data_IF_876453152363
#
_entry.id   IF_876453152363
#
_cell.length_a   1.000
_cell.length_b   1.000
_cell.length_c   1.000
_cell.angle_alpha   90.00
_cell.angle_beta   90.00
_cell.angle_gamma   90.00
#
_symmetry.space_group_name_H-M   'P 1'
#
loop_
_entity.id
_entity.type
_entity.pdbx_description
1 polymer ?
#
# COMPACT_ATOMS: atom_id res chain seq x y z
N UNK A 1 -10.23 22.26 11.02
CA UNK A 1 -8.72 21.70 10.62
C UNK A 1 -8.89 20.44 9.75
N UNK A 2 -8.59 21.08 8.49
CA UNK A 2 -8.25 19.55 7.12
C UNK A 2 -7.29 18.56 8.20
N UNK A 3 -7.50 17.29 8.18
CA UNK A 3 -6.68 15.98 8.50
C UNK A 3 -6.37 15.36 6.71
N UNK A 4 -4.66 15.11 6.82
CA UNK A 4 -4.12 14.76 5.78
C UNK A 4 -3.88 13.54 6.15
N UNK A 5 -4.34 12.51 4.89
CA UNK A 5 -3.95 11.06 4.68
C UNK A 5 -2.89 10.85 4.02
N UNK A 6 -1.44 10.44 4.38
CA UNK A 6 -0.51 9.18 3.22
C UNK A 6 -1.53 8.52 2.92
N UNK A 7 -0.66 7.80 2.01
CA UNK A 7 -1.13 6.02 1.51
C UNK A 7 0.15 5.73 0.70
N UNK A 8 0.34 4.92 0.95
CA UNK A 8 1.43 4.05 0.13
C UNK A 8 0.89 2.29 -0.01
N UNK A 9 1.64 1.41 -1.06
CA UNK A 9 1.88 0.16 -1.31
C UNK A 9 3.00 -0.20 -1.49
N UNK A 10 3.21 -1.29 -0.41
CA UNK A 10 4.56 -1.58 -0.55
C UNK A 10 4.31 -3.36 -0.31
N UNK A 11 5.44 -4.45 -0.60
CA UNK A 11 5.71 -5.26 -0.77
C UNK A 11 5.83 -5.73 -2.15
N UNK A 12 5.22 -6.60 -2.73
CA UNK A 12 4.91 -7.73 -3.95
C UNK A 12 3.75 -7.11 -4.52
N UNK A 13 3.53 -7.42 -5.87
CA UNK A 13 2.23 -6.83 -6.57
C UNK A 13 1.20 -8.02 -6.20
N UNK A 14 -0.16 -7.32 -6.27
CA UNK A 14 -1.07 -8.28 -5.71
C UNK A 14 -2.19 -7.55 -6.18
N UNK A 15 -3.25 -8.58 -6.98
CA UNK A 15 -4.77 -7.84 -7.32
C UNK A 15 -5.16 -6.80 -6.13
N UNK A 16 -6.11 -6.14 -6.32
CA UNK A 16 -6.99 -5.13 -5.76
C UNK A 16 -6.34 -4.21 -5.03
N UNK A 17 -5.23 -3.85 -5.29
CA UNK A 17 -4.23 -2.94 -4.32
C UNK A 17 -5.26 -1.48 -5.27
N UNK A 18 -5.54 -1.27 -6.54
CA UNK A 18 -5.79 -0.31 -6.65
C UNK A 18 -7.23 0.29 -6.41
N UNK A 19 -7.98 -0.90 -6.06
CA UNK A 19 -9.20 -0.52 -5.82
C UNK A 19 -9.53 -0.62 -4.18
N UNK A 20 -8.12 -1.09 -3.33
CA UNK A 20 -8.51 -0.49 -2.28
C UNK A 20 -8.25 0.96 -2.46
N UNK A 21 -7.08 1.66 -2.84
CA UNK A 21 -6.84 2.77 -3.43
C UNK A 21 -7.42 3.77 -3.66
N UNK A 22 -8.67 3.46 -4.68
CA UNK A 22 -9.78 4.04 -5.15
C UNK A 22 -10.87 4.23 -3.90
N UNK A 23 -11.30 2.93 -2.95
CA UNK A 23 -12.19 2.70 -1.78
C UNK A 23 -11.73 3.96 -1.04
N UNK A 24 -10.79 3.95 -0.92
CA UNK A 24 -9.71 4.86 0.37
C UNK A 24 -10.23 6.16 0.27
N UNK A 25 -9.85 6.83 -1.61
CA UNK A 25 -10.15 7.82 -2.10
C UNK A 25 -11.14 8.43 -1.99
N UNK A 26 -12.07 7.91 -2.08
CA UNK A 26 -13.84 7.84 -2.57
C UNK A 26 -14.16 8.20 -0.96
N UNK A 27 -13.60 7.60 -0.06
CA UNK A 27 -13.92 7.84 1.30
C UNK A 27 -13.48 8.92 1.96
N UNK A 28 -12.39 9.17 1.59
CA UNK A 28 -11.57 10.69 1.57
C UNK A 28 -12.38 11.71 0.98
N UNK A 29 -12.35 12.04 -0.43
CA UNK A 29 -13.04 13.08 -0.86
C UNK A 29 -14.38 13.20 -0.74
N UNK A 30 -15.53 12.30 -0.28
CA UNK A 30 -16.38 12.41 0.53
C UNK A 30 -16.64 13.65 1.81
N UNK A 31 -15.28 13.68 2.17
CA UNK A 31 -15.29 14.69 3.75
C UNK A 31 -14.33 15.72 3.08
N UNK A 32 -14.92 16.77 3.24
CA UNK A 32 -14.31 18.00 2.66
C UNK A 32 -13.37 18.41 3.50
N UNK A 33 -12.96 17.47 4.90
CA UNK A 33 -12.10 18.11 6.08
C UNK A 33 -10.84 17.01 5.80
N UNK A 34 -10.34 15.96 5.00
CA UNK A 34 -9.72 15.26 4.04
C UNK A 34 -9.02 15.76 3.61
N UNK A 35 -7.66 15.06 3.19
CA UNK A 35 -6.96 15.32 2.03
C UNK A 35 -6.40 13.77 1.91
N UNK A 36 -5.98 13.57 0.81
CA UNK A 36 -5.11 12.74 0.62
C UNK A 36 -4.08 12.44 -0.70
N UNK A 37 -2.73 12.06 -0.31
CA UNK A 37 -1.49 12.16 -0.75
C UNK A 37 -1.07 10.74 -0.50
N UNK A 38 -0.57 10.15 -2.01
CA UNK A 38 0.20 9.14 -2.44
C UNK A 38 1.23 9.10 -1.90
N UNK A 39 2.38 8.18 -1.62
CA UNK A 39 3.93 7.73 -1.92
C UNK A 39 4.55 7.03 -2.65
N UNK A 40 5.13 7.48 -4.00
CA UNK A 40 5.81 6.26 -4.72
C UNK A 40 6.11 5.30 -4.39
N UNK A 41 5.97 4.48 -5.06
CA UNK A 41 7.11 3.00 -4.41
C UNK A 41 7.45 2.71 -3.07
N UNK A 42 6.38 2.70 -2.59
CA UNK A 42 6.02 1.70 -0.91
C UNK A 42 6.99 3.10 -0.53
N UNK A 43 7.52 2.45 0.88
CA UNK A 43 8.04 3.34 1.51
C UNK A 43 9.77 3.96 0.80
N UNK A 44 10.23 3.71 -0.30
CA UNK A 44 11.02 4.55 -0.90
C UNK A 44 10.12 6.51 -1.09
N UNK A 45 9.26 5.92 -2.08
CA UNK A 45 8.48 7.39 -2.02
C UNK A 45 8.52 8.31 -0.34
N UNK A 46 8.20 7.15 0.91
CA UNK A 46 8.35 7.65 1.91
C UNK A 46 9.36 8.78 2.23
N UNK A 47 10.74 7.85 2.53
CA UNK A 47 11.78 8.47 3.14
C UNK A 47 12.60 9.41 1.98
N UNK A 48 12.46 8.80 0.66
CA UNK A 48 12.77 10.06 -0.32
C UNK A 48 11.72 11.50 -0.80
N UNK A 49 10.47 11.03 -0.24
CA UNK A 49 9.64 12.62 -0.31
C UNK A 49 9.24 12.36 -1.95
N UNK A 50 8.86 11.48 -2.00
CA UNK A 50 8.44 11.49 -3.62
C UNK A 50 6.94 10.95 -3.45
N UNK A 51 6.26 11.91 -4.02
CA UNK A 51 4.36 12.01 -3.64
C UNK A 51 3.71 12.18 -5.03
N UNK A 52 2.52 11.76 -5.10
CA UNK A 52 1.49 11.77 -5.81
C UNK A 52 0.41 12.39 -5.63
N UNK A 53 -0.35 12.67 -6.00
CA UNK A 53 -1.79 13.73 -6.16
C UNK A 53 -2.37 12.69 -6.45
N UNK A 54 -3.59 12.79 -4.95
CA UNK A 54 -4.77 11.37 -5.86
C UNK A 54 -6.25 12.36 -5.50
N UNK A 55 -6.40 13.28 -5.50
CA UNK A 55 -7.53 14.47 -6.15
C UNK A 55 -7.51 13.78 -7.33
N UNK A 56 -8.64 14.69 -8.02
CA UNK A 56 -9.38 15.60 -9.15
C UNK A 56 -9.28 13.65 -9.68
N UNK A 57 -9.28 13.57 -10.98
CA UNK A 57 -9.93 12.39 -11.61
C UNK A 57 -8.82 11.30 -11.55
N UNK A 58 -7.75 11.16 -10.86
CA UNK A 58 -6.72 9.94 -11.29
C UNK A 58 -7.08 8.61 -10.50
N UNK A 59 -8.37 8.67 -9.60
CA UNK A 59 -8.81 7.36 -9.24
C UNK A 59 -9.73 6.74 -10.31
N UNK A 60 -10.62 7.97 -10.99
CA UNK A 60 -11.36 6.97 -12.32
C UNK A 60 -10.81 6.01 -12.92
N UNK A 61 -11.64 4.87 -13.14
CA UNK A 61 -11.14 4.11 -14.30
C UNK A 61 -10.24 2.91 -13.22
N UNK A 62 -9.36 3.02 -12.32
CA UNK A 62 -8.49 2.30 -11.76
C UNK A 62 -9.12 0.95 -11.35
N UNK A 63 -10.20 0.90 -10.84
CA UNK A 63 -11.05 -0.17 -10.30
C UNK A 63 -10.51 -1.48 -10.37
N UNK A 64 -10.68 -1.43 -11.88
CA UNK A 64 -10.40 -2.76 -12.28
C UNK A 64 -8.67 -2.81 -13.22
N UNK A 65 -8.09 -2.55 -12.40
CA UNK A 65 -6.28 -2.19 -12.97
C UNK A 65 -5.95 -2.58 -12.09
N UNK A 66 -5.28 -3.89 -12.67
CA UNK A 66 -3.65 -4.55 -11.80
C UNK A 66 -3.14 -3.70 -11.48
N UNK A 67 -2.61 -3.99 -10.59
CA UNK A 67 -1.28 -3.46 -10.37
C UNK A 67 -1.24 -2.30 -9.01
N UNK A 68 -0.85 -1.45 -9.17
CA UNK A 68 -0.74 -0.04 -8.48
C UNK A 68 -0.38 1.14 -9.19
N UNK A 69 -1.23 2.26 -9.05
CA UNK A 69 -0.95 3.48 -9.27
C UNK A 69 0.10 4.09 -8.54
N UNK A 70 0.51 3.68 -7.51
CA UNK A 70 1.30 4.50 -6.87
C UNK A 70 3.12 3.57 -6.91
N UNK A 71 2.55 2.46 -7.83
CA UNK A 71 4.25 2.01 -7.95
C UNK A 71 4.11 1.00 -6.29
N UNK A 72 5.85 0.32 -6.44
CA UNK A 72 5.54 -0.61 -5.48
C UNK A 72 6.65 -0.90 -4.67
N UNK A 73 7.44 -1.64 -3.67
CA UNK A 73 8.85 -1.76 -3.51
C UNK A 73 8.82 -2.46 -2.28
N UNK A 74 9.71 -3.44 -2.02
CA UNK A 74 9.77 -4.56 -0.93
C UNK A 74 10.85 -3.53 0.08
N UNK A 75 11.47 -2.84 -0.07
CA UNK A 75 12.41 -2.13 1.12
C UNK A 75 11.80 -1.11 2.04
N UNK A 76 12.38 -1.72 3.01
CA UNK A 76 11.55 -0.98 4.23
C UNK A 76 12.45 0.24 5.05
N UNK A 77 11.80 1.35 5.76
CA UNK A 77 12.56 2.36 6.46
C UNK A 77 13.96 1.82 7.29
N UNK A 78 13.58 0.83 7.86
CA UNK A 78 15.18 0.22 8.89
C UNK A 78 16.10 -0.83 7.86
N UNK A 79 15.87 -0.92 6.30
CA UNK A 79 16.73 -1.87 5.71
C UNK A 79 17.13 -1.20 4.43
N UNK A 80 16.79 0.40 4.21
CA UNK A 80 16.87 0.74 2.99
C UNK A 80 18.15 0.42 1.61
N UNK A 81 18.26 0.02 0.46
CA UNK A 81 19.32 0.21 -0.15
C UNK A 81 20.40 1.11 -0.03
N UNK A 82 21.42 1.20 0.28
CA UNK A 82 22.42 2.34 0.54
C UNK A 82 23.49 1.76 0.05
N UNK A 83 24.85 1.92 -1.16
CA UNK A 83 25.80 1.11 -1.56
C UNK A 83 25.89 -0.47 -1.69
N UNK A 84 26.81 -1.08 -1.16
CA UNK A 84 26.59 -2.56 -1.34
C UNK A 84 26.08 -2.85 0.07
N UNK A 85 25.01 -2.02 0.72
CA UNK A 85 24.36 -2.90 2.42
C UNK A 85 23.16 -1.86 1.85
N UNK A 86 22.72 -1.88 3.55
CA UNK A 86 21.49 -1.21 3.76
C UNK A 86 21.74 0.01 5.18
N UNK A 87 20.92 0.96 5.08
CA UNK A 87 20.44 1.87 5.95
C UNK A 87 19.90 2.29 6.58
N UNK A 88 19.45 2.37 7.92
CA UNK A 88 18.53 2.71 7.97
C UNK A 88 18.01 4.47 8.48
N UNK A 89 16.99 4.41 7.49
CA UNK A 89 16.36 5.49 7.25
C UNK A 89 14.91 5.90 7.57
N UNK A 90 14.42 5.63 8.85
CA UNK A 90 13.43 5.59 9.78
C UNK A 90 13.40 7.36 10.11
N UNK A 91 14.18 7.63 10.37
CA UNK A 91 14.10 9.36 10.84
C UNK A 91 13.84 10.05 8.78
N UNK A 92 14.44 9.86 8.24
CA UNK A 92 13.60 10.28 6.82
C UNK A 92 12.08 10.15 6.60
N UNK A 93 11.69 8.82 7.03
CA UNK A 93 10.54 8.94 6.98
C UNK A 93 9.68 9.48 7.86
N UNK A 94 10.51 9.17 9.43
CA UNK A 94 9.73 10.52 10.58
C UNK A 94 9.27 11.98 9.79
N UNK A 95 10.89 12.22 8.84
CA UNK A 95 10.92 13.94 8.50
C UNK A 95 9.76 14.24 7.61
N UNK A 96 9.68 13.06 6.50
CA UNK A 96 8.49 13.75 5.52
C UNK A 96 7.18 13.73 6.20
N UNK A 97 6.60 12.63 6.98
CA UNK A 97 5.98 12.90 8.04
C UNK A 97 5.29 13.38 8.40
N UNK A 98 5.88 14.53 9.14
CA UNK A 98 5.72 15.56 9.72
C UNK A 98 5.90 16.91 8.64
N UNK A 99 6.81 17.19 7.22
CA UNK A 99 7.29 17.56 6.68
C UNK A 99 5.37 18.02 5.63
N UNK A 100 4.84 17.05 5.36
CA UNK A 100 3.52 17.00 4.84
C UNK A 100 2.24 17.02 6.09
N UNK A 101 2.24 16.92 7.44
CA UNK A 101 1.35 17.28 8.48
C UNK A 101 0.43 15.87 8.18
N UNK A 102 1.25 15.16 8.15
CA UNK A 102 0.25 13.67 7.97
C UNK A 102 -0.34 13.53 9.56
N UNK A 103 -1.79 13.06 9.16
CA UNK A 103 -2.69 12.87 10.67
C UNK A 103 -2.42 11.69 10.79
N UNK A 104 -2.35 10.70 9.31
CA UNK A 104 -2.32 9.08 9.68
C UNK A 104 -1.66 8.49 8.26
N UNK A 105 -0.88 7.53 8.12
CA UNK A 105 -0.36 6.91 7.01
C UNK A 105 -0.63 5.31 6.98
N UNK A 106 -1.96 5.58 5.75
CA UNK A 106 -1.93 4.06 5.30
C UNK A 106 -1.28 3.50 4.42
N UNK A 107 -0.69 2.19 4.87
CA UNK A 107 0.30 1.56 4.52
C UNK A 107 -0.16 0.46 3.96
N UNK A 108 -0.53 -0.41 2.31
CA UNK A 108 -1.07 -1.42 2.05
C UNK A 108 -0.20 -2.25 1.67
N UNK A 109 -0.17 -3.60 2.17
CA UNK A 109 0.95 -4.82 1.95
C UNK A 109 0.80 -5.59 3.08
N UNK A 110 1.94 -6.93 2.81
CA UNK A 110 2.47 -7.97 3.41
C UNK A 110 2.96 -7.90 4.71
N UNK A 111 2.86 -8.96 5.49
CA UNK A 111 3.99 -9.08 6.56
C UNK A 111 4.79 -8.44 6.86
N UNK A 112 5.60 -7.95 5.97
CA UNK A 112 7.13 -7.23 6.18
C UNK A 112 6.62 -5.38 6.27
N UNK A 113 5.34 -4.73 5.86
CA UNK A 113 4.93 -3.73 5.79
C UNK A 113 4.16 -3.96 7.34
N UNK A 114 3.41 -4.86 7.64
CA UNK A 114 2.94 -5.14 8.84
C UNK A 114 4.21 -4.43 9.65
N UNK A 115 5.28 -5.11 10.02
CA UNK A 115 6.78 -5.01 11.09
C UNK A 115 7.15 -4.06 10.47
N UNK A 116 7.08 -2.92 9.33
CA UNK A 116 7.52 -2.09 9.47
C UNK A 116 6.72 -0.83 9.88
N UNK A 117 5.64 -0.90 9.95
CA UNK A 117 4.45 -0.03 9.80
C UNK A 117 4.49 0.05 11.98
N UNK A 118 4.77 -1.11 12.40
CA UNK A 118 4.45 -1.28 13.50
C UNK A 118 6.14 -0.57 14.07
N UNK A 119 7.25 -0.64 13.80
CA UNK A 119 8.36 -0.09 13.49
C UNK A 119 7.74 1.52 13.77
N UNK A 120 7.54 1.96 12.80
CA UNK A 120 6.85 3.39 12.54
C UNK A 120 6.21 3.98 13.50
N UNK A 121 5.24 3.24 13.77
CA UNK A 121 4.38 3.54 14.87
C UNK A 121 5.11 4.01 16.37
N UNK A 122 6.12 2.92 16.69
CA UNK A 122 6.67 3.13 17.64
C UNK A 122 7.74 4.25 17.61
N UNK A 123 8.03 4.89 16.36
CA UNK A 123 8.68 6.03 16.55
C UNK A 123 7.63 7.38 16.37
N UNK A 124 6.36 7.04 16.95
CA UNK A 124 5.10 7.92 16.69
C UNK A 124 4.53 8.83 15.70
N UNK A 125 4.47 7.48 14.77
CA UNK A 125 3.78 8.25 13.68
C UNK A 125 2.24 7.01 13.76
N UNK A 126 1.24 7.41 13.33
CA UNK A 126 -0.29 7.00 13.34
C UNK A 126 -0.26 6.12 12.16
N UNK A 127 -0.42 5.21 12.37
CA UNK A 127 0.08 4.26 11.18
C UNK A 127 -1.20 3.18 11.47
N UNK A 128 -1.69 3.01 9.76
CA UNK A 128 -3.11 2.23 9.92
C UNK A 128 -2.19 1.10 8.49
N UNK A 129 -2.78 -0.59 8.54
CA UNK A 129 -1.58 -1.24 7.91
C UNK A 129 -2.93 -2.30 7.48
N UNK A 130 -2.87 -1.93 6.09
CA UNK A 130 -4.07 -2.86 5.39
C UNK A 130 -3.73 -3.97 4.96
N UNK A 131 -4.01 -5.13 5.37
CA UNK A 131 -3.47 -6.76 4.63
C UNK A 131 -3.86 -6.92 3.35
N UNK A 132 -2.72 -7.22 2.59
CA UNK A 132 -2.56 -7.74 1.07
C UNK A 132 -1.54 -9.36 1.02
N UNK A 133 -2.49 -10.17 0.66
CA UNK A 133 -1.74 -11.32 0.33
C UNK A 133 -2.59 -12.10 -0.20
N UNK A 134 -1.73 -12.43 -1.59
CA UNK A 134 -2.49 -13.42 -2.86
C UNK A 134 -2.64 -14.63 -2.34
N UNK A 135 -2.00 -15.11 -1.03
CA UNK A 135 -1.97 -16.59 -0.44
C UNK A 135 -2.35 -16.47 0.65
N UNK A 136 -3.57 -15.35 1.28
CA UNK A 136 -3.68 -15.34 2.40
C UNK A 136 -2.74 -15.56 3.61
N UNK A 137 -1.99 -15.44 3.86
CA UNK A 137 -0.63 -15.94 4.97
C UNK A 137 -0.29 -14.41 5.78
N UNK A 138 -1.39 -13.65 5.96
CA UNK A 138 -1.20 -12.50 6.96
C UNK A 138 -1.19 -13.30 8.19
N UNK A 139 -0.76 -12.88 9.69
CA UNK A 139 -1.20 -13.45 10.55
C UNK A 139 -2.08 -12.62 11.13
N UNK A 140 -3.19 -13.51 12.13
CA UNK A 140 -4.42 -12.26 12.48
C UNK A 140 -5.43 -11.07 11.60
N UNK A 141 -5.58 -12.29 9.81
CA UNK A 141 -6.26 -11.48 8.76
C UNK A 141 -7.20 -12.72 8.58
N UNK A 142 -8.22 -12.48 8.35
CA UNK A 142 -9.35 -13.57 8.07
C UNK A 142 -9.05 -13.05 6.59
N UNK A 143 -9.21 -12.66 5.67
CA UNK A 143 -9.04 -12.50 4.21
C UNK A 143 -8.00 -10.86 4.19
N UNK A 144 -7.02 -11.48 3.17
CA UNK A 144 -5.85 -10.06 3.12
C UNK A 144 -6.41 -9.48 1.57
N UNK A 145 -6.34 -8.72 1.60
CA UNK A 145 -7.16 -8.08 -0.16
C UNK A 145 -6.01 -8.82 -1.44
N UNK A 146 -6.21 -9.28 -1.86
CA UNK A 146 -5.79 -10.20 -3.14
C UNK A 146 -6.57 -11.62 -3.06
N UNK A 147 -6.39 -12.14 -2.38
CA UNK A 147 -6.77 -13.70 -1.97
C UNK A 147 -7.76 -13.62 -2.29
N UNK A 148 -8.61 -13.41 -2.74
CA UNK A 148 -10.01 -13.88 -3.31
C UNK A 148 -10.27 -14.01 -4.82
N UNK A 149 -9.28 -12.78 -5.72
CA UNK A 149 -9.48 -12.74 -6.82
C UNK A 149 -7.86 -13.68 -7.41
N UNK A 150 -6.91 -13.92 -6.77
CA UNK A 150 -6.04 -15.15 -6.94
C UNK A 150 -7.13 -16.36 -7.23
N UNK A 151 -7.33 -16.88 -6.14
CA UNK A 151 -8.49 -18.06 -5.87
C UNK A 151 -9.44 -17.80 -7.23
N UNK A 152 -9.90 -16.59 -7.52
CA UNK A 152 -10.77 -17.38 -8.57
C UNK A 152 -10.20 -17.63 -10.18
N UNK A 153 -8.95 -16.42 -10.38
CA UNK A 153 -8.75 -16.95 -11.38
C UNK A 153 -8.01 -18.16 -11.44
N UNK A 154 -6.95 -18.61 -10.79
CA UNK A 154 -6.80 -19.81 -10.98
C UNK A 154 -7.61 -20.80 -10.39
N UNK A 155 -8.77 -20.63 -10.15
CA UNK A 155 -10.03 -22.03 -10.61
C UNK A 155 -10.66 -21.90 -11.93
N UNK A 156 -10.94 -20.69 -12.95
CA UNK A 156 -10.93 -20.42 -14.00
C UNK A 156 -9.81 -20.88 -15.01
N UNK A 157 -8.87 -20.76 -14.40
CA UNK A 157 -7.65 -21.44 -15.44
C UNK A 157 -7.62 -22.91 -15.24
N UNK A 158 -7.90 -23.42 -14.35
CA UNK A 158 -7.95 -24.73 -13.98
C UNK A 158 -9.19 -25.46 -14.81
N UNK A 159 -10.37 -24.96 -14.66
CA UNK A 159 -11.82 -25.32 -15.22
C UNK A 159 -11.64 -25.26 -17.14
N UNK A 160 -10.71 -23.99 -17.54
CA UNK A 160 -10.69 -24.14 -18.60
C UNK A 160 -9.62 -24.85 -19.17
N UNK A 161 -8.42 -25.93 -18.51
CA UNK A 161 -7.70 -26.89 -18.86
C UNK A 161 -8.57 -28.35 -18.95
N UNK A 162 -9.42 -28.21 -18.03
CA UNK A 162 -9.76 -29.82 -18.06
C UNK A 162 -10.91 -29.98 -18.97
N UNK A 163 -10.97 -29.54 -19.82
CA UNK A 163 -11.90 -29.72 -21.15
C UNK A 163 -10.57 -30.57 -22.05
N UNK A 164 -9.25 -30.07 -22.11
CA UNK A 164 -8.33 -30.00 -23.00
C UNK A 164 -7.23 -31.17 -21.90
N UNK A 165 -7.97 -31.44 -21.20
CA UNK A 165 -6.79 -32.96 -20.62
C UNK A 165 -7.48 -34.09 -20.21
N UNK A 166 -8.98 -34.16 -20.98
CA UNK A 166 -9.53 -35.42 -21.14
C UNK A 166 -9.47 -36.42 -22.81
#
# INVERSE_FOLDING_TARGET
MTKRIGLLTAGSDCAGMNAAIRGIGKAVSADKKLELIGFRDGFNGLVEDRTMDLGGGVLSGILTLGGTILGISRNIPQAMPAGKGTADLTQNAVDTYKRHKLDALVCIGGKETIKAGLHLSRAGLNIVVLPKAADNDVPGTDKAIGFDTAREIATQAIDRLHSTAN
#
